data_IF_746415551957
#
_entry.id   IF_746415551957
#
_cell.length_a   1.000
_cell.length_b   1.000
_cell.length_c   1.000
_cell.angle_alpha   90.00
_cell.angle_beta   90.00
_cell.angle_gamma   90.00
#
_symmetry.space_group_name_H-M   'P 1'
#
loop_
_entity.id
_entity.type
_entity.pdbx_description
1 polymer ?
#
# COMPACT_ATOMS: atom_id res chain seq x y z
N UNK A 1 -17.11 5.61 -8.36
CA UNK A 1 -17.69 4.36 -7.97
C UNK A 1 -17.79 3.61 -7.13
N UNK A 2 -18.54 3.11 -6.36
CA UNK A 2 -18.50 2.80 -5.48
C UNK A 2 -17.79 1.35 -5.03
N UNK A 3 -16.15 1.15 -5.46
CA UNK A 3 -16.13 0.13 -5.38
C UNK A 3 -14.62 -0.07 -4.30
N UNK A 4 -13.79 -0.99 -4.24
CA UNK A 4 -13.08 -1.57 -3.12
C UNK A 4 -12.10 -0.97 -2.95
N UNK A 5 -11.78 0.41 -4.09
CA UNK A 5 -10.67 1.51 -3.49
C UNK A 5 -11.32 2.51 -1.92
N UNK A 6 -12.71 2.53 -1.86
CA UNK A 6 -13.72 3.25 -0.87
C UNK A 6 -13.73 2.07 0.39
N UNK A 7 -12.45 1.98 0.94
CA UNK A 7 -12.25 1.21 2.27
C UNK A 7 -12.55 1.96 3.60
N UNK A 8 -12.94 3.30 3.35
CA UNK A 8 -13.04 4.35 5.03
C UNK A 8 -14.29 3.25 5.65
N UNK A 9 -14.46 3.08 6.41
CA UNK A 9 -15.34 2.48 7.78
C UNK A 9 -15.73 0.95 7.47
N UNK A 10 -14.78 0.18 6.64
CA UNK A 10 -15.03 -1.41 7.03
C UNK A 10 -14.12 -2.33 7.83
N UNK A 11 -14.69 -3.17 8.18
CA UNK A 11 -14.12 -4.17 9.35
C UNK A 11 -13.71 -5.23 8.35
N UNK A 12 -13.07 -6.34 9.57
CA UNK A 12 -12.41 -7.17 9.00
C UNK A 12 -11.32 -7.60 8.19
N UNK A 13 -10.30 -6.34 7.86
CA UNK A 13 -8.62 -6.73 7.38
C UNK A 13 -7.79 -7.40 8.61
N UNK A 14 -7.98 -7.15 9.91
CA UNK A 14 -7.03 -7.70 10.93
C UNK A 14 -6.03 -6.56 11.47
N UNK A 15 -5.10 -6.70 11.92
CA UNK A 15 -4.09 -5.83 12.48
C UNK A 15 -3.37 -5.14 11.67
N UNK A 16 -3.23 -3.79 11.75
CA UNK A 16 -1.60 -3.88 11.03
C UNK A 16 -0.40 -4.42 11.25
N UNK A 17 0.09 -4.69 10.45
CA UNK A 17 1.41 -4.68 10.69
C UNK A 17 2.52 -3.94 10.52
N UNK A 18 2.80 -3.33 11.73
CA UNK A 18 3.67 -2.11 11.67
C UNK A 18 5.45 -2.39 11.64
N UNK A 19 6.12 -2.25 10.70
CA UNK A 19 7.49 -2.05 10.72
C UNK A 19 7.78 -1.02 10.81
N UNK A 20 8.98 -0.39 11.58
CA UNK A 20 9.68 0.56 11.08
C UNK A 20 10.20 1.13 9.59
N UNK A 21 10.58 2.31 9.57
CA UNK A 21 10.47 3.37 8.25
C UNK A 21 11.01 2.56 7.28
N UNK A 22 10.84 1.43 6.01
CA UNK A 22 11.53 0.95 5.27
C UNK A 22 11.94 1.99 4.14
N UNK A 23 12.58 0.96 3.08
CA UNK A 23 12.74 1.52 1.73
C UNK A 23 11.67 2.04 1.23
N UNK A 24 11.42 3.45 0.48
CA UNK A 24 10.38 3.69 -0.33
C UNK A 24 10.41 2.81 -1.54
N UNK A 25 11.11 2.17 -2.03
CA UNK A 25 10.90 1.31 -2.71
C UNK A 25 12.05 0.39 -2.14
N UNK A 26 10.87 -0.95 -2.51
CA UNK A 26 11.44 -2.86 -1.59
C UNK A 26 12.53 -3.58 -3.10
N UNK A 27 11.97 -2.76 -4.70
CA UNK A 27 12.85 -3.95 -5.44
C UNK A 27 12.78 -2.48 -6.79
N UNK A 28 13.94 -3.01 -7.39
CA UNK A 28 14.34 -2.05 -8.79
C UNK A 28 13.80 -1.53 -9.66
N UNK A 29 12.64 -2.39 -9.90
CA UNK A 29 11.24 -2.61 -10.79
C UNK A 29 10.24 -1.33 -10.23
N UNK A 30 10.15 -1.02 -9.16
CA UNK A 30 9.28 -0.12 -8.13
C UNK A 30 9.36 1.08 -8.31
N UNK A 31 10.71 1.39 -8.37
CA UNK A 31 11.18 2.94 -8.85
C UNK A 31 11.11 3.12 -10.60
N UNK A 32 11.39 1.98 -11.15
CA UNK A 32 11.61 2.41 -12.55
C UNK A 32 9.96 2.48 -13.28
N UNK A 33 8.52 1.87 -13.07
CA UNK A 33 7.43 2.25 -12.86
C UNK A 33 6.90 3.32 -12.88
N UNK A 34 7.50 3.75 -11.57
CA UNK A 34 7.16 5.41 -11.10
C UNK A 34 7.56 6.52 -11.70
N UNK A 35 9.46 5.96 -12.62
CA UNK A 35 9.97 6.79 -13.44
C UNK A 35 9.04 7.39 -14.76
N UNK A 36 8.32 6.56 -14.77
CA UNK A 36 7.24 6.37 -16.57
C UNK A 36 6.21 6.74 -16.73
#
# INVERSE_FOLDING_TARGET
MDGIHDMGGMDGFGPIPIKNEGPVFHATWEARVWAL
#
